data_IF_124495649012
#
_entry.id   IF_124495649012
#
_cell.length_a   1.000
_cell.length_b   1.000
_cell.length_c   1.000
_cell.angle_alpha   90.00
_cell.angle_beta   90.00
_cell.angle_gamma   90.00
#
_symmetry.space_group_name_H-M   'P 1'
#
loop_
_entity.id
_entity.type
_entity.pdbx_description
1 polymer ?
#
# COMPACT_ATOMS: atom_id res chain seq x y z
N UNK A 1 -11.83 -23.03 -7.12
CA UNK A 1 -11.59 -21.61 -6.46
C UNK A 1 -9.92 -21.52 -6.44
N UNK A 2 -9.77 -20.96 -7.74
CA UNK A 2 -7.91 -20.63 -7.76
C UNK A 2 -7.22 -19.67 -7.20
N UNK A 3 -6.90 -19.90 -6.00
CA UNK A 3 -6.05 -19.28 -5.13
C UNK A 3 -5.20 -18.44 -5.95
N UNK A 4 -5.09 -16.87 -6.02
CA UNK A 4 -3.69 -16.30 -6.78
C UNK A 4 -3.02 -16.86 -6.24
N UNK A 5 -1.83 -17.39 -6.99
CA UNK A 5 -0.21 -17.52 -6.79
C UNK A 5 0.58 -16.03 -6.22
N UNK A 6 1.43 -15.95 -5.30
CA UNK A 6 1.99 -14.85 -4.98
C UNK A 6 3.04 -14.67 -5.94
N UNK A 7 2.84 -14.62 -6.95
CA UNK A 7 3.87 -13.60 -7.86
C UNK A 7 4.62 -12.35 -7.82
N UNK A 8 5.80 -12.18 -7.21
CA UNK A 8 6.40 -10.86 -7.91
C UNK A 8 6.36 -9.88 -6.47
N UNK A 9 6.42 -10.72 -5.06
CA UNK A 9 6.83 -10.03 -3.51
C UNK A 9 8.62 -10.46 -3.81
N UNK A 10 9.07 -9.27 -4.28
CA UNK A 10 11.13 -9.76 -3.72
C UNK A 10 10.84 -9.83 -1.97
N UNK A 11 11.79 -11.20 -1.67
CA UNK A 11 11.71 -11.45 -0.50
C UNK A 11 12.65 -10.34 0.49
N UNK A 12 13.08 -9.67 0.05
CA UNK A 12 13.80 -8.18 0.46
C UNK A 12 12.67 -6.82 0.42
N UNK A 13 11.51 -6.95 -0.24
CA UNK A 13 10.88 -5.38 0.31
C UNK A 13 10.35 -5.45 1.67
N UNK A 14 11.35 -4.40 1.95
CA UNK A 14 10.88 -4.01 3.74
C UNK A 14 9.01 -3.25 4.24
N UNK A 15 8.99 -3.23 2.37
CA UNK A 15 7.29 -2.68 2.23
C UNK A 15 6.16 -3.71 2.12
N UNK A 16 6.84 -4.80 1.86
CA UNK A 16 6.17 -6.03 1.98
C UNK A 16 5.94 -6.99 3.09
N UNK A 17 4.68 -7.02 3.83
CA UNK A 17 4.11 -8.08 4.90
C UNK A 17 4.60 -7.17 6.14
N UNK A 18 3.87 -6.10 5.79
CA UNK A 18 3.82 -4.91 7.12
C UNK A 18 3.07 -5.21 8.12
N UNK A 19 3.41 -5.89 9.13
CA UNK A 19 2.57 -6.63 10.26
C UNK A 19 3.28 -5.83 11.52
N UNK A 20 2.55 -5.81 12.96
CA UNK A 20 2.65 -4.87 13.88
C UNK A 20 4.13 -6.18 14.68
N UNK A 21 4.04 -7.38 14.41
CA UNK A 21 5.17 -8.06 14.80
C UNK A 21 6.61 -7.56 14.04
N UNK A 22 6.64 -6.82 13.21
CA UNK A 22 7.60 -6.61 12.37
C UNK A 22 8.31 -4.86 13.08
N UNK A 23 7.49 -4.55 13.89
CA UNK A 23 7.05 -3.33 14.63
C UNK A 23 6.74 -1.73 13.83
N UNK A 24 5.87 -2.29 12.84
CA UNK A 24 5.07 -1.63 12.41
C UNK A 24 3.54 -1.02 13.60
N UNK A 25 3.54 0.57 13.32
CA UNK A 25 2.24 0.94 14.21
C UNK A 25 1.30 1.13 12.90
N UNK A 26 0.91 0.21 13.10
CA UNK A 26 -0.97 0.14 11.44
C UNK A 26 -1.79 0.84 12.17
N UNK A 27 -2.20 2.35 11.59
CA UNK A 27 -3.64 2.89 11.79
C UNK A 27 -4.31 2.49 11.42
N UNK A 28 -4.78 2.17 10.01
CA UNK A 28 -5.61 1.34 9.42
C UNK A 28 -5.31 0.33 8.24
N UNK A 29 -5.94 -0.55 8.29
CA UNK A 29 -6.41 -1.62 7.05
C UNK A 29 -7.31 -2.01 6.52
N UNK A 30 -6.92 -2.15 4.77
CA UNK A 30 -8.01 -2.57 4.12
C UNK A 30 -7.76 -3.53 3.26
N UNK A 31 -8.26 -4.50 2.68
CA UNK A 31 -8.29 -5.46 1.92
C UNK A 31 -7.03 -5.07 0.55
N UNK A 32 -7.16 -3.47 -0.08
CA UNK A 32 -5.83 -3.06 -0.61
C UNK A 32 -5.06 -2.43 -0.57
N UNK A 33 -4.57 -1.65 1.12
CA UNK A 33 -4.14 -0.83 1.39
C UNK A 33 -3.90 -1.29 2.94
N UNK A 34 -2.66 -0.76 3.28
CA UNK A 34 -2.09 -0.86 4.85
C UNK A 34 -1.68 0.78 4.82
N UNK A 35 -2.25 1.27 6.24
CA UNK A 35 -1.46 2.75 6.21
C UNK A 35 -0.80 2.82 7.82
N UNK A 36 0.52 3.13 8.05
CA UNK A 36 1.33 3.31 9.27
C UNK A 36 2.18 4.48 9.17
N UNK A 37 2.27 4.45 10.59
CA UNK A 37 3.24 5.90 11.15
C UNK A 37 4.73 5.41 10.78
N UNK A 38 5.54 6.81 10.08
CA UNK A 38 6.67 6.41 9.81
C UNK A 38 7.99 6.41 11.06
N UNK A 39 8.53 5.91 11.33
CA UNK A 39 9.54 5.38 11.78
C UNK A 39 10.40 6.56 12.07
N UNK A 40 10.99 7.21 11.25
CA UNK A 40 11.38 8.57 11.22
C UNK A 40 10.38 10.05 10.77
N UNK A 41 9.72 10.44 11.49
CA UNK A 41 8.60 11.26 10.94
C UNK A 41 9.40 12.22 11.07
N UNK A 42 9.20 13.59 9.31
CA UNK A 42 9.25 14.52 9.10
C UNK A 42 8.59 15.69 9.64
N UNK A 43 7.22 15.15 9.63
CA UNK A 43 6.71 16.09 10.26
C UNK A 43 5.83 15.87 11.55
N UNK A 44 4.76 16.25 12.37
CA UNK A 44 3.87 15.93 13.33
C UNK A 44 2.95 15.14 12.88
N UNK A 45 2.55 14.56 11.83
CA UNK A 45 1.83 13.61 11.39
C UNK A 45 2.30 12.87 9.88
N UNK A 46 2.91 11.73 10.29
CA UNK A 46 3.51 11.53 9.16
C UNK A 46 3.08 9.83 8.89
N UNK A 47 2.41 9.75 7.84
CA UNK A 47 2.25 8.34 7.78
C UNK A 47 2.41 8.56 6.30
N UNK A 48 2.53 6.49 6.26
CA UNK A 48 3.04 6.26 5.13
C UNK A 48 1.50 5.28 4.28
N UNK A 49 1.07 5.11 3.11
CA UNK A 49 -0.13 4.37 2.86
C UNK A 49 0.78 3.38 1.64
N UNK A 50 1.05 2.21 1.98
CA UNK A 50 1.74 1.42 1.00
C UNK A 50 0.03 -0.21 0.45
N UNK A 51 0.06 0.02 -0.48
CA UNK A 51 -0.50 -0.85 -1.08
C UNK A 51 -0.27 -2.64 -0.80
N UNK A 52 -1.28 -3.20 -1.15
CA UNK A 52 -0.74 -4.93 0.05
C UNK A 52 -0.13 -5.63 -1.59
N UNK A 53 -0.32 -5.30 -2.66
CA UNK A 53 0.12 -5.54 -4.01
C UNK A 53 1.85 -5.15 -3.80
N UNK A 54 2.56 -5.74 -4.39
CA UNK A 54 3.83 -4.80 -4.52
C UNK A 54 3.82 -4.62 -5.97
N UNK A 55 4.22 -2.92 -5.62
CA UNK A 55 4.41 -2.07 -7.09
C UNK A 55 6.05 -1.74 -7.19
N UNK A 56 6.65 -2.69 -7.78
CA UNK A 56 8.04 -2.48 -8.25
C UNK A 56 8.39 -0.73 -8.33
N UNK A 57 9.36 -0.13 -8.78
CA UNK A 57 9.98 1.16 -9.01
C UNK A 57 8.88 2.09 -10.18
N UNK A 58 8.44 3.06 -9.38
CA UNK A 58 7.87 4.00 -10.55
C UNK A 58 8.16 4.56 -11.52
N UNK A 59 8.91 4.00 -12.62
CA UNK A 59 9.78 4.76 -13.57
C UNK A 59 7.87 5.78 -14.26
N UNK A 60 8.39 6.40 -14.30
CA UNK A 60 7.23 7.36 -14.68
C UNK A 60 6.08 7.03 -16.13
N UNK A 61 6.01 6.13 -15.63
CA UNK A 61 4.88 5.64 -16.99
C UNK A 61 3.51 5.99 -16.67
N UNK A 62 2.89 7.07 -17.06
CA UNK A 62 2.62 8.10 -17.72
C UNK A 62 1.86 7.22 -18.90
N UNK A 63 1.17 6.40 -18.78
CA UNK A 63 0.11 5.17 -19.51
C UNK A 63 0.02 4.48 -18.61
N UNK A 64 -1.18 4.54 -18.55
CA UNK A 64 -2.34 3.62 -18.38
C UNK A 64 -2.27 2.96 -16.18
N UNK A 65 -2.39 3.96 -15.87
CA UNK A 65 -3.31 3.66 -14.08
C UNK A 65 -4.22 4.34 -14.48
N UNK A 66 -5.40 3.11 -14.63
CA UNK A 66 -7.12 3.14 -15.15
C UNK A 66 -7.05 3.39 -13.69
N UNK A 67 -7.55 4.76 -12.67
CA UNK A 67 -7.92 4.21 -11.23
C UNK A 67 -9.58 3.58 -11.19
N UNK A 68 -9.81 2.51 -10.97
CA UNK A 68 -10.54 1.90 -10.26
C UNK A 68 -10.89 2.53 -8.80
N UNK A 69 -10.28 3.65 -8.62
CA UNK A 69 -10.97 4.15 -7.65
C UNK A 69 -12.36 5.41 -7.80
N UNK A 70 -13.28 4.21 -7.88
CA UNK A 70 -14.84 4.70 -7.88
C UNK A 70 -15.16 5.41 -6.58
N UNK A 71 -14.80 7.07 -6.77
CA UNK A 71 -15.60 8.28 -6.34
C UNK A 71 -16.55 7.96 -7.38
N UNK A 72 -17.60 7.33 -6.59
CA UNK A 72 -19.37 7.48 -6.42
C UNK A 72 -19.35 8.91 -5.82
N UNK A 73 -18.99 9.85 -6.82
CA UNK A 73 -19.78 11.22 -6.17
C UNK A 73 -21.30 11.09 -6.50
N UNK A 74 -21.78 10.97 -5.65
CA UNK A 74 -22.84 11.48 -5.38
C UNK A 74 -23.45 12.42 -4.45
N UNK A 75 -23.30 13.67 -4.86
CA UNK A 75 -24.00 15.03 -4.09
C UNK A 75 -25.02 15.11 -5.27
N UNK A 76 -26.33 15.15 -3.97
CA UNK A 76 -27.78 15.27 -4.47
C UNK A 76 -27.70 16.68 -5.22
#
# INVERSE_FOLDING_TARGET
MSEAEPLDAPEFCKFCNTSVERGFNIVYEDAAFVAFEDRKPASRYHYLVVPKRHIGKVFGSCRIFRPTYSQKASVA
#
